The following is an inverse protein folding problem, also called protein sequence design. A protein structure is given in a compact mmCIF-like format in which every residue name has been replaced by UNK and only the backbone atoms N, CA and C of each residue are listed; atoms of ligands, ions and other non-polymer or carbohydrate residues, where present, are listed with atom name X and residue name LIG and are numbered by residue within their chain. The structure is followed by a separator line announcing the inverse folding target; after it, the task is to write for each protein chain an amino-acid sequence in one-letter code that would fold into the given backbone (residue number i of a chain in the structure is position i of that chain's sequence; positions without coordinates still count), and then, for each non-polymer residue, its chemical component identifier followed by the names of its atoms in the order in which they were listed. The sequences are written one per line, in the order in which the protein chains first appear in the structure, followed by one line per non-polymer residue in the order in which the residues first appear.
data_IF_922229254878
#
_entry.id   IF_922229254878
#
_cell.length_a   1.000
_cell.length_b   1.000
_cell.length_c   1.000
_cell.angle_alpha   90.00
_cell.angle_beta   90.00
_cell.angle_gamma   90.00
#
_symmetry.space_group_name_H-M   'P 1'
#
loop_
_entity.id
_entity.type
_entity.pdbx_description
1 polymer ?
#
# COMPACT_ATOMS: atom_id res chain seq x y z
N UNK A 1 -54.05 26.62 68.97
CA UNK A 1 -54.59 27.49 67.86
C UNK A 1 -52.67 27.77 67.47
N UNK A 2 -52.55 27.39 66.07
CA UNK A 2 -50.81 27.53 65.68
C UNK A 2 -50.88 28.28 64.59
N UNK A 3 -50.53 29.39 64.20
CA UNK A 3 -50.38 30.06 63.12
C UNK A 3 -49.70 29.78 61.97
N UNK A 4 -50.28 30.68 60.90
CA UNK A 4 -50.28 29.94 59.67
C UNK A 4 -48.85 30.62 58.92
N UNK A 5 -47.84 29.60 58.07
CA UNK A 5 -46.77 30.01 57.02
C UNK A 5 -47.40 30.53 55.93
N UNK A 6 -47.09 31.66 55.67
CA UNK A 6 -47.18 32.11 53.86
C UNK A 6 -45.88 31.64 53.33
N UNK A 7 -46.29 30.65 52.23
CA UNK A 7 -45.02 30.22 51.53
C UNK A 7 -45.15 30.91 49.61
N UNK A 8 -43.90 31.79 49.81
CA UNK A 8 -43.88 32.35 48.68
C UNK A 8 -43.62 31.71 47.72
N UNK A 9 -44.42 31.86 46.39
CA UNK A 9 -44.34 31.37 45.28
C UNK A 9 -43.02 31.93 44.30
N UNK A 10 -41.82 30.84 43.73
CA UNK A 10 -41.31 31.51 43.13
C UNK A 10 -41.59 31.15 41.59
N UNK A 11 -41.34 31.82 40.59
CA UNK A 11 -41.51 31.99 39.94
C UNK A 11 -40.84 31.53 38.83
N UNK A 12 -40.62 30.44 38.09
CA UNK A 12 -39.51 29.76 37.26
C UNK A 12 -39.91 29.85 35.90
N UNK A 13 -38.80 30.63 35.36
CA UNK A 13 -38.68 31.03 33.86
C UNK A 13 -38.02 29.90 33.31
N UNK A 14 -39.32 29.10 32.84
CA UNK A 14 -39.27 27.98 31.66
C UNK A 14 -38.15 28.95 30.28
N UNK A 15 -36.30 28.59 30.01
CA UNK A 15 -36.01 28.90 29.28
C UNK A 15 -36.43 27.75 27.93
N UNK A 16 -37.24 28.59 27.19
CA UNK A 16 -37.33 27.87 25.71
C UNK A 16 -35.80 26.81 25.03
N UNK A 17 -35.86 25.73 24.54
CA UNK A 17 -35.36 25.11 24.43
C UNK A 17 -34.41 25.64 22.99
N UNK A 18 -33.48 26.23 22.98
CA UNK A 18 -32.31 26.36 21.56
C UNK A 18 -32.62 25.32 21.18
N UNK A 19 -33.61 25.50 19.65
CA UNK A 19 -33.49 24.27 18.53
C UNK A 19 -31.79 24.44 17.92
N UNK A 20 -31.19 22.96 18.02
CA UNK A 20 -29.85 22.80 17.73
C UNK A 20 -30.34 22.60 16.06
N UNK A 21 -29.57 23.29 15.36
CA UNK A 21 -29.90 23.73 13.75
C UNK A 21 -29.20 22.42 13.17
N UNK A 22 -29.52 21.83 12.57
CA UNK A 22 -29.06 20.07 12.18
C UNK A 22 -27.96 20.78 11.24
N UNK A 23 -26.63 19.91 11.72
CA UNK A 23 -25.62 20.52 10.89
C UNK A 23 -26.36 20.56 8.88
N UNK A 24 -26.03 20.88 8.35
CA UNK A 24 -26.22 21.46 6.73
C UNK A 24 -26.02 19.97 6.31
N UNK A 25 -26.69 19.20 5.67
CA UNK A 25 -26.05 18.10 4.46
C UNK A 25 -25.53 18.83 3.41
N UNK A 26 -24.04 19.04 4.03
CA UNK A 26 -22.58 19.22 2.82
C UNK A 26 -22.98 18.04 1.78
N UNK A 27 -23.14 18.66 0.70
CA UNK A 27 -23.80 17.99 -0.57
C UNK A 27 -22.36 17.61 -0.77
N UNK A 28 -21.58 16.24 -0.73
CA UNK A 28 -20.42 16.04 -0.73
C UNK A 28 -19.81 15.90 -2.49
N UNK A 29 -19.88 16.67 -3.10
CA UNK A 29 -19.24 17.16 -4.16
C UNK A 29 -17.59 16.15 -3.81
N UNK A 30 -17.15 15.00 -4.24
CA UNK A 30 -16.24 14.26 -4.05
C UNK A 30 -15.14 15.57 -4.85
N UNK A 31 -15.31 16.83 -5.68
CA UNK A 31 -14.30 17.19 -6.67
C UNK A 31 -14.03 18.12 -5.57
N UNK A 32 -14.39 19.16 -4.86
CA UNK A 32 -14.82 20.11 -3.88
C UNK A 32 -14.00 19.69 -2.12
N UNK A 33 -12.75 20.13 -2.56
CA UNK A 33 -11.70 19.94 -0.93
C UNK A 33 -11.34 21.19 -0.72
N UNK A 34 -11.37 21.00 1.08
CA UNK A 34 -11.08 21.74 1.82
C UNK A 34 -9.23 22.53 1.67
N UNK A 35 -9.43 23.50 1.63
CA UNK A 35 -7.85 24.41 1.06
C UNK A 35 -7.59 25.04 2.98
N UNK A 36 -6.60 24.81 2.54
CA UNK A 36 -6.07 25.37 4.19
C UNK A 36 -4.46 26.05 3.92
N UNK A 37 -4.44 27.02 4.28
CA UNK A 37 -3.60 28.36 4.73
C UNK A 37 -2.19 27.10 5.74
N UNK A 38 -1.10 28.28 5.21
CA UNK A 38 0.09 27.32 5.69
C UNK A 38 0.44 27.41 7.36
N UNK A 39 -1.32 28.02 8.15
CA UNK A 39 -0.42 28.05 9.71
C UNK A 39 -1.41 27.06 10.04
N UNK A 40 -2.25 26.25 8.87
CA UNK A 40 -3.35 25.40 8.93
C UNK A 40 -4.69 25.28 9.25
N UNK A 41 -5.36 26.46 9.09
CA UNK A 41 -6.47 26.99 9.31
C UNK A 41 -7.22 27.10 7.49
N UNK A 42 -8.37 26.81 8.10
CA UNK A 42 -9.55 26.71 6.46
C UNK A 42 -9.97 27.14 6.23
N UNK A 43 -9.23 27.77 4.97
CA UNK A 43 -9.23 29.09 4.29
C UNK A 43 -10.12 29.01 3.09
N UNK A 44 -11.20 28.01 2.96
CA UNK A 44 -12.29 27.76 1.67
C UNK A 44 -11.88 26.16 1.29
N UNK A 45 -12.43 26.34 -0.05
CA UNK A 45 -12.89 25.57 -0.94
C UNK A 45 -12.14 25.31 -2.16
N UNK A 46 -11.58 24.35 -2.68
CA UNK A 46 -10.70 24.54 -4.15
C UNK A 46 -11.25 23.38 -4.97
N UNK A 47 -11.84 23.42 -6.57
CA UNK A 47 -12.40 22.31 -7.11
C UNK A 47 -10.97 21.33 -7.72
N UNK A 48 -10.76 20.60 -7.55
CA UNK A 48 -9.87 19.48 -7.99
C UNK A 48 -9.93 19.24 -9.91
N UNK A 49 -8.89 19.20 -10.49
CA UNK A 49 -8.87 19.09 -11.76
C UNK A 49 -10.36 17.70 -12.59
N UNK A 50 -10.75 17.63 -12.98
CA UNK A 50 -11.86 16.89 -13.08
C UNK A 50 -11.04 15.66 -14.28
N UNK A 51 -10.17 15.82 -14.69
CA UNK A 51 -9.30 15.24 -15.75
C UNK A 51 -8.49 13.98 -15.36
N UNK A 52 -8.21 14.43 -13.65
CA UNK A 52 -7.70 13.34 -13.17
C UNK A 52 -7.86 12.55 -11.85
N UNK A 53 -9.36 13.52 -11.20
CA UNK A 53 -9.68 12.96 -9.87
C UNK A 53 -11.56 12.67 -10.61
N UNK A 54 -12.09 12.61 -11.50
CA UNK A 54 -13.16 12.15 -11.93
C UNK A 54 -12.95 11.15 -13.06
N UNK A 55 -12.01 10.33 -12.55
CA UNK A 55 -12.16 8.90 -13.48
C UNK A 55 -12.87 7.52 -12.04
N UNK A 56 -13.87 6.98 -13.09
CA UNK A 56 -14.01 5.60 -12.43
C UNK A 56 -12.84 4.97 -11.89
N UNK A 57 -13.01 4.74 -10.68
CA UNK A 57 -11.89 3.70 -9.95
C UNK A 57 -11.91 2.02 -10.79
N UNK A 58 -10.90 1.88 -10.93
CA UNK A 58 -10.28 0.44 -11.92
C UNK A 58 -9.66 -0.26 -10.86
N UNK A 59 -10.37 -1.17 -10.24
CA UNK A 59 -10.12 -1.93 -8.96
C UNK A 59 -8.63 -2.91 -9.59
N UNK A 60 -9.22 -3.64 -10.79
CA UNK A 60 -8.15 -4.90 -11.99
C UNK A 60 -7.21 -4.41 -11.68
N UNK A 61 -6.80 -2.39 -12.84
CA UNK A 61 -5.81 -2.05 -13.04
C UNK A 61 -5.10 -1.55 -12.15
N UNK A 62 -5.45 -0.86 -10.67
CA UNK A 62 -4.70 -0.69 -9.55
C UNK A 62 -3.88 -2.19 -9.04
N UNK A 63 -4.90 -3.04 -8.81
CA UNK A 63 -4.02 -4.57 -8.32
C UNK A 63 -2.69 -4.74 -9.29
N UNK A 64 -2.74 -4.88 -10.42
CA UNK A 64 -1.82 -5.02 -11.56
C UNK A 64 -0.75 -3.90 -11.25
N UNK A 65 -1.17 -2.53 -11.46
CA UNK A 65 0.01 -1.46 -10.71
C UNK A 65 1.04 -1.82 -9.50
N UNK A 66 0.02 -2.36 -8.01
CA UNK A 66 1.04 -2.54 -6.77
C UNK A 66 1.48 -3.84 -7.19
N UNK A 67 1.14 -5.03 -7.81
CA UNK A 67 1.92 -5.96 -7.77
C UNK A 67 3.47 -5.60 -8.51
N UNK A 68 2.98 -4.85 -9.33
CA UNK A 68 4.30 -4.83 -10.39
C UNK A 68 5.33 -3.90 -9.77
N UNK A 69 4.64 -2.98 -8.65
CA UNK A 69 5.74 -2.11 -8.02
C UNK A 69 6.20 -3.15 -6.52
N UNK A 70 5.40 -4.00 -6.23
CA UNK A 70 6.04 -5.12 -5.53
C UNK A 70 7.32 -5.92 -6.00
N UNK A 71 7.11 -6.16 -7.13
CA UNK A 71 7.76 -7.61 -7.47
C UNK A 71 8.95 -6.29 -8.00
N UNK A 72 8.94 -4.97 -8.77
CA UNK A 72 9.78 -4.37 -9.40
C UNK A 72 10.68 -4.07 -8.11
N UNK A 73 10.28 -3.66 -6.50
CA UNK A 73 11.41 -3.83 -4.95
C UNK A 73 12.50 -5.15 -5.28
N UNK A 74 11.77 -5.92 -5.59
CA UNK A 74 12.74 -7.50 -4.92
C UNK A 74 14.18 -7.56 -5.91
N UNK A 75 15.19 -7.37 -5.29
CA UNK A 75 16.81 -7.20 -5.87
C UNK A 75 16.87 -8.39 -6.73
N UNK A 76 16.42 -10.09 -6.16
CA UNK A 76 16.33 -11.23 -6.82
C UNK A 76 18.20 -11.72 -6.90
N UNK A 77 18.88 -11.32 -5.45
CA UNK A 77 20.02 -11.76 -5.63
C UNK A 77 20.34 -13.32 -4.75
N UNK A 78 19.10 -14.10 -4.59
CA UNK A 78 19.25 -15.71 -3.82
C UNK A 78 19.83 -16.37 -4.71
N UNK A 79 20.96 -16.99 -4.47
CA UNK A 79 22.06 -17.94 -5.73
C UNK A 79 22.06 -18.96 -4.91
N UNK A 80 22.54 -20.15 -5.67
CA UNK A 80 22.72 -21.74 -5.51
C UNK A 80 23.97 -21.80 -6.05
N UNK A 81 24.85 -22.74 -5.80
CA UNK A 81 25.90 -22.88 -6.22
C UNK A 81 25.44 -24.51 -7.19
N UNK A 82 25.78 -24.28 -8.64
CA UNK A 82 25.44 -25.76 -10.16
C UNK A 82 27.01 -26.74 -9.04
N UNK A 83 26.74 -27.69 -9.38
CA UNK A 83 27.73 -29.02 -9.54
C UNK A 83 29.01 -27.94 -10.22
N UNK A 84 28.76 -27.55 -10.98
CA UNK A 84 29.93 -27.03 -11.93
C UNK A 84 30.93 -25.51 -11.51
N UNK A 85 29.96 -25.30 -10.32
CA UNK A 85 30.29 -23.45 -9.55
C UNK A 85 31.08 -24.11 -8.21
N UNK A 86 30.60 -25.41 -7.25
CA UNK A 86 31.46 -25.87 -5.78
C UNK A 86 32.95 -26.36 -6.70
N UNK A 87 33.46 -25.80 -5.51
CA UNK A 87 34.78 -26.24 -5.68
C UNK A 87 35.12 -27.74 -5.41
N UNK A 88 36.03 -28.43 -6.28
CA UNK A 88 36.79 -29.59 -6.29
C UNK A 88 35.49 -30.64 -7.17
N UNK A 89 35.90 -32.37 -6.91
CA UNK A 89 35.27 -33.15 -7.84
C UNK A 89 35.57 -33.36 -9.40
N UNK A 90 36.33 -32.80 -9.76
CA UNK A 90 36.81 -33.17 -11.39
C UNK A 90 37.56 -34.18 -11.60
N UNK A 91 37.94 -35.05 -10.80
CA UNK A 91 38.78 -36.38 -10.61
C UNK A 91 37.27 -37.41 -10.51
N UNK A 92 37.20 -38.52 -11.27
CA UNK A 92 36.21 -39.21 -10.70
C UNK A 92 36.47 -40.48 -9.71
N UNK A 93 35.62 -40.68 -8.30
CA UNK A 93 36.08 -41.20 -7.65
C UNK A 93 36.26 -42.37 -7.07
N UNK A 94 35.55 -43.13 -8.21
CA UNK A 94 36.40 -44.58 -8.12
C UNK A 94 36.02 -45.11 -10.18
N UNK A 95 36.24 -45.99 -10.28
CA UNK A 95 36.76 -46.77 -11.58
C UNK A 95 35.01 -47.61 -11.68
N UNK A 96 34.55 -47.70 -13.05
CA UNK A 96 33.23 -47.51 -13.09
C UNK A 96 32.58 -48.91 -13.00
N UNK A 97 33.14 -49.78 -13.01
CA UNK A 97 32.81 -51.46 -13.04
C UNK A 97 33.88 -51.97 -11.56
N UNK A 98 33.43 -52.87 -10.94
CA UNK A 98 33.85 -53.41 -9.84
C UNK A 98 34.11 -53.68 -8.82
N UNK A 99 33.73 -52.52 -8.10
CA UNK A 99 33.45 -51.96 -6.97
C UNK A 99 32.56 -52.24 -5.80
N UNK A 100 31.08 -52.64 -6.17
CA UNK A 100 30.10 -52.70 -5.21
C UNK A 100 29.25 -52.10 -4.87
N UNK A 101 29.69 -50.62 -5.55
CA UNK A 101 29.25 -49.31 -5.33
C UNK A 101 28.26 -48.90 -6.54
N UNK A 102 27.43 -47.89 -6.04
CA UNK A 102 26.50 -46.84 -7.12
C UNK A 102 27.36 -46.00 -7.75
N UNK A 103 27.25 -46.37 -9.08
CA UNK A 103 28.02 -45.34 -9.94
C UNK A 103 28.10 -43.61 -9.78
N UNK A 104 29.10 -42.99 -9.59
CA UNK A 104 29.41 -41.34 -9.71
C UNK A 104 30.19 -41.55 -10.46
N UNK A 105 30.15 -39.77 -11.15
CA UNK A 105 31.05 -39.18 -12.20
C UNK A 105 31.94 -37.92 -11.35
N UNK A 106 31.32 -37.87 -9.83
CA UNK A 106 31.76 -36.69 -9.21
C UNK A 106 31.49 -36.75 -7.80
N UNK A 107 32.16 -36.23 -7.00
CA UNK A 107 32.00 -36.27 -5.41
C UNK A 107 31.14 -34.93 -5.14
N UNK A 108 30.98 -34.03 -6.30
CA UNK A 108 30.06 -33.29 -6.25
C UNK A 108 28.87 -33.04 -6.71
N UNK A 109 28.57 -33.92 -7.13
CA UNK A 109 26.93 -34.60 -7.38
C UNK A 109 26.07 -34.56 -6.38
N UNK A 110 24.72 -33.45 -6.89
CA UNK A 110 23.58 -33.12 -5.87
C UNK A 110 23.09 -34.39 -4.79
N UNK A 111 23.42 -35.72 -5.29
CA UNK A 111 23.46 -36.74 -4.16
C UNK A 111 24.31 -36.70 -3.12
N UNK A 112 25.21 -36.09 -3.36
CA UNK A 112 26.37 -35.87 -2.22
C UNK A 112 26.43 -35.23 -1.35
N UNK A 113 27.00 -35.41 -0.21
CA UNK A 113 27.64 -34.60 0.88
C UNK A 113 28.23 -33.22 0.30
N UNK A 114 27.43 -32.21 0.49
CA UNK A 114 28.63 -30.77 -0.33
C UNK A 114 28.85 -30.48 -1.59
N UNK A 115 27.43 -31.51 -2.56
CA UNK A 115 27.76 -31.65 -3.51
C UNK A 115 26.66 -30.35 -4.04
N UNK A 116 26.60 -30.07 -5.62
CA UNK A 116 26.16 -28.66 -5.48
C UNK A 116 24.23 -29.11 -5.87
N UNK A 117 23.30 -27.58 -6.12
CA UNK A 117 21.99 -27.76 -5.87
C UNK A 117 21.53 -28.26 -7.36
N UNK A 118 20.39 -28.94 -7.29
CA UNK A 118 19.79 -29.01 -8.83
C UNK A 118 18.83 -27.59 -8.75
N UNK A 119 18.33 -27.10 -10.23
CA UNK A 119 16.89 -26.35 -9.50
C UNK A 119 17.27 -25.26 -8.86
N UNK A 120 18.22 -24.96 -8.24
CA UNK A 120 17.94 -24.15 -7.18
C UNK A 120 17.74 -22.41 -7.65
N UNK A 121 17.48 -21.66 -6.90
CA UNK A 121 17.36 -20.21 -7.75
C UNK A 121 18.95 -19.37 -7.67
N UNK A 122 18.59 -18.68 -9.11
CA UNK A 122 19.86 -18.04 -9.67
C UNK A 122 19.57 -16.70 -9.81
N UNK A 123 20.07 -15.98 -9.44
CA UNK A 123 19.99 -14.24 -9.39
C UNK A 123 19.31 -13.86 -10.52
N UNK A 124 17.99 -13.22 -10.93
CA UNK A 124 17.48 -12.85 -11.79
C UNK A 124 16.38 -11.42 -10.79
N UNK A 125 16.33 -11.03 -12.43
CA UNK A 125 15.54 -9.64 -12.27
C UNK A 125 13.89 -9.93 -12.12
N UNK A 126 13.08 -9.50 -11.12
CA UNK A 126 11.43 -9.67 -11.02
C UNK A 126 10.95 -8.73 -11.82
N UNK A 127 11.97 -7.30 -12.11
CA UNK A 127 11.19 -6.70 -13.00
C UNK A 127 9.92 -6.89 -13.94
N UNK A 128 8.73 -6.24 -13.94
CA UNK A 128 7.43 -6.01 -14.75
C UNK A 128 7.12 -5.10 -15.64
N UNK A 129 7.10 -4.79 -17.26
CA UNK A 129 6.86 -4.17 -17.89
C UNK A 129 5.19 -3.95 -17.79
N UNK A 130 4.66 -2.78 -17.87
CA UNK A 130 3.49 -2.05 -17.80
C UNK A 130 3.04 -1.08 -18.90
N UNK A 131 2.08 -1.38 -19.56
CA UNK A 131 1.87 0.07 -20.71
C UNK A 131 2.27 1.39 -19.75
N UNK A 132 2.57 2.27 -20.50
CA UNK A 132 1.96 4.05 -19.91
C UNK A 132 0.77 4.12 -19.59
N UNK A 133 -0.13 4.11 -20.56
CA UNK A 133 -2.22 3.96 -20.54
C UNK A 133 -2.39 3.64 -19.20
N UNK A 134 -1.42 2.33 -18.89
CA UNK A 134 -2.48 1.39 -18.05
C UNK A 134 -1.88 1.89 -16.75
N UNK A 135 -0.45 2.31 -16.28
CA UNK A 135 -0.18 2.72 -15.27
C UNK A 135 -0.79 4.39 -15.05
N UNK A 136 -0.97 4.78 -16.07
CA UNK A 136 -1.44 6.41 -15.75
C UNK A 136 -3.20 6.24 -15.11
N UNK A 137 -3.82 5.09 -15.89
CA UNK A 137 -5.24 4.96 -15.46
C UNK A 137 -5.27 4.45 -13.83
N UNK A 138 -4.22 3.89 -13.69
CA UNK A 138 -3.99 3.04 -12.09
C UNK A 138 -4.00 4.31 -11.37
N UNK A 139 -3.08 5.00 -11.94
CA UNK A 139 -2.81 6.75 -10.60
C UNK A 139 -4.14 7.35 -10.69
N UNK A 140 -4.75 7.77 -11.85
CA UNK A 140 -6.19 8.24 -11.48
C UNK A 140 -7.24 7.91 -10.69
N UNK A 141 -7.02 6.50 -11.11
CA UNK A 141 -8.31 5.63 -10.63
C UNK A 141 -7.97 5.45 -8.87
N UNK A 142 -6.51 6.06 -8.43
CA UNK A 142 -6.18 5.66 -6.99
C UNK A 142 -6.38 7.52 -6.20
N UNK A 143 -6.32 8.36 -7.34
CA UNK A 143 -6.39 9.22 -7.17
C UNK A 143 -8.28 10.18 -6.69
N UNK A 144 -9.07 9.45 -7.59
CA UNK A 144 -10.36 9.75 -7.47
C UNK A 144 -10.55 8.71 -6.51
N UNK A 145 -10.52 7.61 -6.24
CA UNK A 145 -11.05 6.89 -4.89
C UNK A 145 -10.40 7.90 -3.88
N UNK A 146 -9.60 8.28 -3.69
CA UNK A 146 -8.80 8.94 -2.40
C UNK A 146 -9.73 10.65 -2.24
N UNK A 147 -10.53 11.06 -3.66
CA UNK A 147 -11.47 12.17 -3.86
C UNK A 147 -12.13 12.03 -2.82
N UNK A 148 -13.14 10.54 -3.45
CA UNK A 148 -14.05 10.27 -3.49
C UNK A 148 -14.34 9.89 -1.35
N UNK A 149 -13.56 9.33 -0.74
CA UNK A 149 -13.31 8.73 0.09
C UNK A 149 -13.30 10.40 0.93
N UNK A 150 -12.83 11.70 0.83
CA UNK A 150 -12.61 12.72 1.70
C UNK A 150 -10.75 13.01 1.88
N UNK A 151 -10.04 12.09 1.10
CA UNK A 151 -9.00 12.22 2.09
C UNK A 151 -8.16 13.12 1.00
N UNK A 152 -8.07 14.11 0.20
CA UNK A 152 -7.08 14.98 -0.69
C UNK A 152 -7.61 16.35 0.26
N UNK A 153 -6.24 16.86 0.54
CA UNK A 153 -6.47 18.50 1.36
C UNK A 153 -5.47 18.70 0.34
N UNK A 154 -5.55 20.41 0.16
CA UNK A 154 -4.85 21.52 -0.34
C UNK A 154 -4.53 22.38 0.38
N UNK A 155 -2.90 22.58 0.67
CA UNK A 155 -2.17 23.43 1.46
C UNK A 155 -1.80 24.51 0.52
N UNK A 156 -1.98 25.57 0.98
CA UNK A 156 -1.03 26.69 0.01
C UNK A 156 0.50 27.02 -0.12
N UNK A 157 1.16 26.90 1.09
CA UNK A 157 2.34 26.25 1.01
C UNK A 157 3.14 25.87 2.06
N UNK A 158 3.74 25.14 2.02
CA UNK A 158 4.83 24.61 3.22
C UNK A 158 5.58 25.73 3.76
N UNK A 159 5.54 26.32 4.74
CA UNK A 159 6.81 26.90 5.18
C UNK A 159 7.63 26.52 5.98
N UNK A 160 9.38 25.98 6.05
CA UNK A 160 10.00 25.14 6.31
C UNK A 160 10.84 25.96 7.18
N UNK A 161 11.28 26.06 8.34
CA UNK A 161 12.27 26.70 9.16
C UNK A 161 13.33 26.35 9.13
#
# INVERSE_FOLDING_TARGET
MPAAKTTKTTKTTTKKPVAKKKPAEIENNPLQVPFFDALGERNGEVDLPKTIFDETPNMPVMHQAYLRQMANARQGTASTKTRGEVSGGGAKPYRQKGTGRARHGSIREPSMKGGGTVFGPHPRSYAHGMPRQMRRLALRSALSQKALDNQVRVIESFVFD
#
